data_IF_940655151521
#
_entry.id   IF_940655151521
#
_cell.length_a   1.000
_cell.length_b   1.000
_cell.length_c   1.000
_cell.angle_alpha   90.00
_cell.angle_beta   90.00
_cell.angle_gamma   90.00
#
_symmetry.space_group_name_H-M   'P 1'
#
loop_
_entity.id
_entity.type
_entity.pdbx_description
1 polymer ?
#
# COMPACT_ATOMS: atom_id res chain seq x y z
N UNK A 1 -8.88 16.43 -20.42
CA UNK A 1 -9.32 15.26 -19.35
C UNK A 1 -7.98 15.60 -18.37
N UNK A 2 -8.65 15.64 -16.92
CA UNK A 2 -7.98 16.34 -16.07
C UNK A 2 -6.79 14.89 -15.70
N UNK A 3 -5.77 14.68 -15.52
CA UNK A 3 -4.74 13.76 -15.47
C UNK A 3 -4.95 13.41 -13.52
N UNK A 4 -5.40 12.30 -13.16
CA UNK A 4 -4.79 12.09 -11.88
C UNK A 4 -3.63 12.27 -11.50
N UNK A 5 -3.02 13.19 -10.63
CA UNK A 5 -2.04 13.03 -10.34
C UNK A 5 -1.05 11.83 -9.76
N UNK A 6 -1.75 10.62 -9.87
CA UNK A 6 -1.41 9.58 -9.52
C UNK A 6 -0.73 8.93 -10.59
N UNK A 7 -1.35 9.39 -11.93
CA UNK A 7 -0.94 8.17 -13.01
C UNK A 7 0.59 8.76 -13.26
N UNK A 8 1.44 10.24 -13.02
CA UNK A 8 2.91 9.88 -12.64
C UNK A 8 3.56 9.08 -11.88
N UNK A 9 2.69 8.67 -10.91
CA UNK A 9 3.76 7.71 -9.73
C UNK A 9 3.41 6.25 -9.73
N UNK A 10 2.26 5.80 -10.60
CA UNK A 10 2.23 4.29 -10.38
C UNK A 10 2.87 3.75 -11.31
N UNK A 11 4.11 3.85 -12.31
CA UNK A 11 4.28 3.23 -13.06
C UNK A 11 5.99 3.11 -12.46
N UNK A 12 6.46 4.15 -12.12
CA UNK A 12 7.89 4.81 -11.50
C UNK A 12 7.78 3.62 -10.26
N UNK A 13 6.81 4.15 -8.94
CA UNK A 13 6.50 3.22 -8.27
C UNK A 13 6.73 2.03 -8.56
N UNK A 14 6.09 0.97 -9.23
CA UNK A 14 6.09 -0.47 -9.62
C UNK A 14 7.86 -0.67 -10.31
N UNK A 15 8.17 0.22 -10.91
CA UNK A 15 9.56 0.00 -11.42
C UNK A 15 10.97 -0.06 -9.94
N UNK A 16 10.00 0.56 -8.87
CA UNK A 16 10.87 0.75 -7.73
C UNK A 16 10.88 -0.24 -7.22
N UNK A 17 9.65 -1.06 -6.47
CA UNK A 17 8.94 -2.04 -6.29
C UNK A 17 9.99 -3.88 -6.74
N UNK A 18 10.00 -3.31 -8.51
CA UNK A 18 10.77 -4.64 -8.93
C UNK A 18 12.68 -4.63 -8.94
N UNK A 19 13.13 -3.17 -8.55
CA UNK A 19 14.29 -2.81 -8.04
C UNK A 19 14.70 -3.68 -7.04
N UNK A 20 13.76 -3.16 -6.29
CA UNK A 20 14.27 -3.53 -4.71
C UNK A 20 13.88 -5.46 -4.70
N UNK A 21 13.49 -5.68 -5.77
CA UNK A 21 13.05 -7.60 -5.33
C UNK A 21 11.69 -7.79 -4.72
N UNK A 22 11.54 -6.61 -4.16
CA UNK A 22 9.43 -7.14 -3.25
C UNK A 22 8.72 -7.54 -4.65
N UNK A 23 8.29 -7.00 -5.86
CA UNK A 23 7.70 -7.71 -6.68
C UNK A 23 8.48 -8.70 -7.45
N UNK A 24 8.06 -10.13 -7.91
CA UNK A 24 8.85 -10.62 -8.93
C UNK A 24 7.55 -11.71 -9.94
N UNK A 25 6.48 -11.45 -9.28
CA UNK A 25 5.20 -12.10 -10.18
C UNK A 25 4.15 -11.09 -10.46
N UNK A 26 3.55 -11.44 -12.04
CA UNK A 26 2.52 -10.56 -12.66
C UNK A 26 1.63 -10.41 -11.83
N UNK A 27 1.07 -11.92 -10.53
CA UNK A 27 -0.03 -11.63 -10.09
C UNK A 27 -0.06 -10.41 -8.92
N UNK A 28 1.39 -10.64 -8.00
CA UNK A 28 1.38 -9.43 -7.17
C UNK A 28 1.35 -7.99 -7.63
N UNK A 29 2.62 -7.52 -9.14
CA UNK A 29 2.16 -6.46 -10.08
C UNK A 29 1.03 -6.17 -9.71
N UNK A 30 -0.20 -6.92 -10.59
CA UNK A 30 -1.00 -6.58 -11.24
C UNK A 30 -2.33 -6.22 -9.52
N UNK A 31 -2.12 -6.83 -8.39
CA UNK A 31 -2.39 -6.64 -7.01
C UNK A 31 -1.87 -4.75 -6.91
N UNK A 32 -0.77 -4.47 -6.79
CA UNK A 32 -0.28 -3.25 -6.62
C UNK A 32 -0.91 -2.40 -7.95
N UNK A 33 -1.09 -2.27 -8.85
CA UNK A 33 -1.40 -1.64 -9.54
C UNK A 33 -3.21 -1.66 -9.46
N UNK A 34 -3.66 -2.08 -9.12
CA UNK A 34 -5.01 -2.40 -9.01
C UNK A 34 -5.55 -1.88 -7.40
N UNK A 35 -4.55 -1.47 -6.67
CA UNK A 35 -5.05 -1.51 -5.17
C UNK A 35 -4.19 -0.03 -5.03
N UNK A 36 -4.16 1.03 -5.43
CA UNK A 36 -3.37 2.65 -5.15
C UNK A 36 -3.28 2.40 -3.46
N UNK A 37 -2.08 2.81 -2.41
CA UNK A 37 -2.01 3.19 -1.49
C UNK A 37 -2.29 4.43 -1.25
N UNK A 38 -2.59 5.50 -2.00
CA UNK A 38 -2.65 6.80 -1.55
C UNK A 38 -4.54 6.98 -1.13
N UNK A 39 -5.21 5.95 -1.51
CA UNK A 39 -6.65 5.41 -0.87
C UNK A 39 -6.70 4.67 0.04
N UNK A 40 -5.27 4.45 0.69
CA UNK A 40 -6.16 3.95 2.00
C UNK A 40 -4.96 4.84 3.11
N UNK A 41 -4.72 5.95 2.89
CA UNK A 41 -3.56 6.97 3.27
C UNK A 41 -4.58 8.20 4.15
N UNK A 42 -5.33 8.37 5.44
CA UNK A 42 -5.73 9.56 5.37
C UNK A 42 -4.71 10.16 6.09
N UNK A 43 -3.77 9.82 6.61
CA UNK A 43 -3.26 10.95 7.33
C UNK A 43 -1.39 9.97 7.86
N UNK A 44 -0.70 10.59 7.80
CA UNK A 44 0.81 10.24 8.29
C UNK A 44 0.89 11.15 9.27
N UNK A 45 2.85 10.81 9.87
CA UNK A 45 3.42 11.68 10.76
C UNK A 45 4.57 11.82 9.84
N UNK A 46 5.32 12.79 9.78
CA UNK A 46 6.35 13.22 9.01
C UNK A 46 7.65 13.35 10.17
N UNK A 47 8.61 12.90 10.48
CA UNK A 47 9.69 13.22 11.37
C UNK A 47 10.83 13.94 10.84
N UNK A 48 10.96 15.09 11.09
CA UNK A 48 12.19 15.77 10.68
C UNK A 48 12.59 16.55 12.24
N UNK A 49 12.74 17.74 12.12
CA UNK A 49 13.26 18.74 12.88
C UNK A 49 11.95 18.98 13.81
N UNK A 50 10.80 18.64 13.61
CA UNK A 50 9.36 18.65 14.10
C UNK A 50 8.64 17.58 13.43
N UNK A 51 8.07 16.84 14.68
CA UNK A 51 7.19 16.12 14.07
C UNK A 51 5.97 16.70 13.78
N UNK A 52 5.39 15.90 12.72
CA UNK A 52 3.93 16.81 11.74
C UNK A 52 2.85 15.79 11.59
N UNK A 53 2.09 16.22 11.92
CA UNK A 53 0.31 15.40 11.10
C UNK A 53 0.36 16.00 9.86
N UNK A 54 0.08 15.07 8.70
CA UNK A 54 0.20 15.62 7.07
C UNK A 54 -1.59 14.86 7.59
N UNK A 55 -2.55 15.32 7.21
CA UNK A 55 -4.12 15.16 6.66
C UNK A 55 -3.92 14.75 5.26
N UNK A 56 -4.99 13.85 4.57
CA UNK A 56 -4.74 13.45 3.60
C UNK A 56 -6.09 13.44 2.65
N UNK A 57 -6.53 14.04 1.85
CA UNK A 57 -7.90 13.57 1.01
C UNK A 57 -7.62 12.42 -0.12
N UNK A 58 -7.80 11.23 0.39
CA UNK A 58 -7.54 10.36 -0.18
C UNK A 58 -7.89 9.89 -2.08
N UNK A 59 -9.05 10.58 -1.89
CA UNK A 59 -9.21 11.31 -3.42
C UNK A 59 -8.63 12.64 -4.31
N UNK A 60 -7.86 13.11 -3.74
CA UNK A 60 -7.71 14.68 -4.12
C UNK A 60 -6.22 14.50 -3.44
N UNK A 61 -5.58 13.59 -3.09
CA UNK A 61 -4.03 13.82 -2.86
C UNK A 61 -2.87 15.15 -3.45
N UNK A 62 -2.36 15.87 -2.81
CA UNK A 62 -1.31 16.99 -3.68
C UNK A 62 -0.45 15.68 -3.75
N UNK A 63 0.50 16.40 -5.05
CA UNK A 63 1.59 15.77 -5.43
C UNK A 63 2.98 15.39 -4.37
N UNK A 64 3.20 16.06 -3.46
CA UNK A 64 3.74 16.16 -2.43
C UNK A 64 3.34 15.27 -1.28
N UNK A 65 2.05 14.92 -1.15
CA UNK A 65 1.53 13.90 -0.14
C UNK A 65 2.01 12.54 -1.11
N UNK A 66 1.46 12.61 -2.20
CA UNK A 66 1.68 11.25 -3.31
C UNK A 66 3.32 10.72 -3.44
N UNK A 67 4.49 11.59 -3.37
CA UNK A 67 5.64 11.51 -3.05
C UNK A 67 5.80 10.86 -1.84
N UNK A 68 5.36 11.41 -0.58
CA UNK A 68 5.82 10.41 0.38
C UNK A 68 5.21 9.13 0.56
N UNK A 69 3.82 8.70 -0.06
CA UNK A 69 3.04 7.96 0.06
C UNK A 69 3.45 6.68 -0.66
N UNK A 70 4.19 7.37 -1.93
CA UNK A 70 4.75 6.57 -2.85
C UNK A 70 6.37 5.80 -2.69
N UNK A 71 7.11 6.62 -1.44
CA UNK A 71 7.89 6.46 -1.26
C UNK A 71 7.92 4.72 -0.38
N UNK A 72 9.22 4.34 -0.95
CA UNK A 72 9.52 2.94 -0.53
C UNK A 72 10.00 2.95 0.97
N UNK A 73 8.87 3.67 2.20
CA UNK A 73 9.11 3.90 3.64
C UNK A 73 7.91 3.51 4.21
N UNK A 74 7.78 3.03 5.75
CA UNK A 74 6.72 2.70 6.20
C UNK A 74 5.91 4.45 6.68
N UNK A 75 4.68 4.59 6.75
CA UNK A 75 4.28 5.54 7.59
C UNK A 75 3.50 5.06 8.23
N UNK A 76 3.91 6.10 9.29
CA UNK A 76 2.75 6.03 10.64
C UNK A 76 2.02 7.14 10.95
N UNK A 77 0.57 6.20 10.88
CA UNK A 77 -0.49 7.08 10.76
C UNK A 77 -1.16 7.18 12.40
N UNK A 78 -0.62 6.65 13.15
CA UNK A 78 -0.93 6.83 14.76
C UNK A 78 -0.01 6.55 15.42
N UNK A 79 0.10 7.38 16.78
CA UNK A 79 0.85 6.85 17.58
C UNK A 79 0.70 6.31 18.92
N UNK A 80 -0.94 6.44 19.51
CA UNK A 80 -1.00 6.08 20.42
C UNK A 80 -2.09 5.40 20.35
N UNK A 81 -2.79 4.08 20.00
CA UNK A 81 -1.43 2.92 20.22
C UNK A 81 -1.41 3.06 18.84
N UNK A 82 0.31 2.54 18.55
CA UNK A 82 0.95 2.96 17.75
C UNK A 82 0.49 1.73 16.41
N UNK A 83 -0.08 2.60 15.00
CA UNK A 83 0.44 1.98 14.03
C UNK A 83 0.75 2.04 12.54
N UNK A 84 1.10 2.01 11.29
CA UNK A 84 1.54 2.15 10.35
C UNK A 84 1.14 1.52 9.12
N UNK A 85 1.23 2.20 8.17
CA UNK A 85 1.17 1.42 6.60
C UNK A 85 3.13 1.28 6.45
N UNK A 86 2.83 -0.30 5.93
CA UNK A 86 3.76 -0.89 6.09
C UNK A 86 4.95 -0.37 4.63
N UNK A 87 6.49 -0.24 5.15
CA UNK A 87 7.19 -0.33 3.62
C UNK A 87 6.83 -1.17 2.38
N UNK A 88 6.08 -0.30 1.39
CA UNK A 88 6.06 -1.43 0.07
C UNK A 88 6.70 -2.23 -0.74
N UNK A 89 7.81 -2.61 -0.58
CA UNK A 89 8.57 -3.52 -0.87
C UNK A 89 8.46 -5.07 -0.07
N UNK A 90 8.48 -4.14 0.99
CA UNK A 90 8.19 -5.39 2.33
C UNK A 90 7.10 -6.44 2.66
N UNK A 91 6.13 -5.19 1.82
CA UNK A 91 4.35 -5.70 1.80
C UNK A 91 4.59 -6.45 0.62
N UNK A 92 5.13 -6.36 -0.65
CA UNK A 92 5.35 -6.78 -1.85
C UNK A 92 6.19 -8.37 -1.83
N UNK A 93 7.10 -7.91 -1.24
CA UNK A 93 7.64 -9.49 -0.39
C UNK A 93 7.55 -10.78 0.44
N UNK A 94 6.33 -10.01 1.43
CA UNK A 94 5.74 -10.62 2.34
C UNK A 94 4.59 -11.50 1.55
N UNK A 95 3.90 -10.61 0.42
CA UNK A 95 2.91 -11.76 -0.25
C UNK A 95 3.66 -12.84 -1.58
N UNK A 96 4.81 -12.24 -1.91
CA UNK A 96 5.38 -13.25 -2.97
C UNK A 96 5.63 -14.31 -2.24
N UNK A 97 6.28 -14.29 -0.84
CA UNK A 97 6.38 -15.36 0.30
C UNK A 97 4.93 -16.18 0.40
N UNK A 98 4.20 -15.51 0.59
CA UNK A 98 2.63 -16.04 0.98
C UNK A 98 2.30 -16.61 -0.24
N UNK A 99 2.47 -16.71 -1.38
CA UNK A 99 2.21 -17.35 -2.77
C UNK A 99 0.44 -17.60 -2.50
N UNK A 100 0.03 -16.82 -2.60
CA UNK A 100 -1.76 -16.65 -2.74
C UNK A 100 -2.25 -17.05 -3.83
N UNK A 101 -3.11 -18.08 -3.93
CA UNK A 101 -3.43 -18.38 -5.02
C UNK A 101 -5.24 -17.90 -5.50
N UNK A 102 -5.63 -17.78 -6.30
CA UNK A 102 -6.96 -17.39 -6.14
C UNK A 102 -8.33 -18.00 -5.80
N UNK A 103 -9.09 -17.88 -5.10
CA UNK A 103 -9.89 -18.75 -4.14
C UNK A 103 -9.30 -19.22 -2.90
N UNK A 104 -8.14 -18.34 -2.16
CA UNK A 104 -7.37 -18.64 -1.10
C UNK A 104 -8.59 -18.08 -0.30
N UNK A 105 -8.49 -18.82 1.03
CA UNK A 105 -8.78 -17.86 2.52
C UNK A 105 -7.86 -18.00 2.83
N UNK A 106 -7.36 -16.04 3.60
CA UNK A 106 -6.27 -15.87 4.46
C UNK A 106 -7.24 -14.78 5.49
N UNK A 107 -6.05 -15.25 6.63
CA UNK A 107 -6.54 -14.12 8.09
C UNK A 107 -5.31 -13.15 7.92
N UNK A 108 -5.65 -12.34 8.24
CA UNK A 108 -4.68 -10.87 8.16
C UNK A 108 -4.78 -10.64 9.97
N UNK A 109 -3.71 -10.61 10.48
CA UNK A 109 -3.46 -10.37 11.95
C UNK A 109 -3.11 -8.60 11.82
N UNK A 110 -3.49 -7.85 12.00
CA UNK A 110 -3.28 -6.59 12.06
C UNK A 110 -3.55 -5.57 10.77
N UNK A 111 -4.98 -5.05 10.71
CA UNK A 111 -5.62 -4.65 9.79
C UNK A 111 -4.59 -3.59 9.16
N UNK A 112 -4.09 -2.66 10.42
CA UNK A 112 -3.68 -1.06 10.06
C UNK A 112 -4.08 -0.27 9.18
N UNK A 113 -4.25 0.28 8.21
CA UNK A 113 -5.03 1.18 6.96
C UNK A 113 -5.80 0.27 6.03
N UNK A 114 -5.81 -1.17 6.03
CA UNK A 114 -6.63 -2.19 5.28
C UNK A 114 -5.79 -2.48 3.88
N UNK A 115 -4.93 -1.38 3.48
CA UNK A 115 -4.19 -1.13 2.60
C UNK A 115 -3.83 -2.91 2.02
N UNK A 116 -3.03 -3.85 2.39
CA UNK A 116 -2.38 -5.48 2.75
C UNK A 116 -3.99 -6.20 2.51
N UNK A 117 -5.22 -5.67 2.88
CA UNK A 117 -5.96 -6.19 2.96
C UNK A 117 -6.55 -6.34 1.64
N UNK A 118 -6.58 -5.13 1.15
CA UNK A 118 -7.07 -4.84 -0.40
C UNK A 118 -6.20 -5.34 -1.22
N UNK A 119 -5.16 -5.40 -1.10
CA UNK A 119 -4.03 -6.33 -1.81
C UNK A 119 -4.09 -8.07 -1.96
N UNK A 120 -4.65 -8.43 -0.49
CA UNK A 120 -5.04 -9.82 -0.65
C UNK A 120 -6.32 -9.97 -1.35
N UNK A 121 -7.14 -8.93 -1.14
CA UNK A 121 -8.61 -9.22 -1.76
C UNK A 121 -8.26 -9.26 -3.14
N UNK A 122 -7.41 -8.66 -3.50
CA UNK A 122 -7.03 -8.51 -5.14
C UNK A 122 -6.61 -10.23 -5.66
N UNK A 123 -5.22 -10.39 -4.71
CA UNK A 123 -4.82 -11.90 -5.13
C UNK A 123 -5.92 -12.93 -4.97
N UNK A 124 -6.91 -13.36 -4.10
CA UNK A 124 -7.81 -14.28 -3.87
C UNK A 124 -9.05 -14.29 -4.68
N UNK A 125 -8.51 -12.93 -5.49
CA UNK A 125 -10.45 -13.09 -6.04
C UNK A 125 -11.33 -12.94 -5.92
N UNK A 126 -12.78 -13.14 -6.50
CA UNK A 126 -14.07 -12.94 -5.79
C UNK A 126 -14.25 -14.16 -5.64
N UNK A 127 -13.50 -15.35 -5.90
CA UNK A 127 -14.36 -16.91 -5.37
C UNK A 127 -12.95 -16.82 -4.05
N UNK A 128 -12.16 -16.07 -3.11
CA UNK A 128 -11.89 -16.35 -2.41
C UNK A 128 -11.78 -15.56 -1.29
N UNK A 129 -11.23 -15.40 0.30
CA UNK A 129 -11.89 -14.59 0.94
C UNK A 129 -10.56 -14.00 2.18
N UNK A 130 -10.93 -12.77 2.22
CA UNK A 130 -9.38 -12.53 3.41
C UNK A 130 -10.72 -11.78 4.42
N UNK A 131 -10.00 -12.61 5.73
CA UNK A 131 -10.71 -12.26 7.18
C UNK A 131 -9.32 -11.48 7.68
N UNK A 132 -9.87 -10.02 8.05
CA UNK A 132 -8.92 -9.13 8.58
C UNK A 132 -9.45 -8.86 9.96
N UNK A 133 -8.38 -8.46 11.04
CA UNK A 133 -8.54 -8.19 12.38
C UNK A 133 -7.77 -7.28 12.85
#
# INVERSE_FOLDING_TARGET
MINDPYDEFEQPFLDMLRVAGGVRTPAVEAAFRAVPRHLFVERYYTFGKRRRLVHVAPLRPTRHQLRSIYADEALVSHLNPPSSTSQPSLVAGMLEALNVERGNRVLEIGAGTGWNAGLLGHLVGPKGRVDTM
#
